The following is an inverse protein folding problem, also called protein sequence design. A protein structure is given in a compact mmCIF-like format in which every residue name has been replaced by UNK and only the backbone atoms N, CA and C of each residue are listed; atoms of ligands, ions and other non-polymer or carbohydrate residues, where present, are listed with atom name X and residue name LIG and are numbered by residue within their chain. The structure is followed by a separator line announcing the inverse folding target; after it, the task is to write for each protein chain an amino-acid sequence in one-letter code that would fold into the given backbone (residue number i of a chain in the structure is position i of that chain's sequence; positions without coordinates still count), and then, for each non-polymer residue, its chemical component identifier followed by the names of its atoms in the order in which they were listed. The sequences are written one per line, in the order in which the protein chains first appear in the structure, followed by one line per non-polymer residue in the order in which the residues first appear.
data_IF_330116706226
#
_entry.id   IF_330116706226
#
_cell.length_a   1.000
_cell.length_b   1.000
_cell.length_c   1.000
_cell.angle_alpha   90.00
_cell.angle_beta   90.00
_cell.angle_gamma   90.00
#
_symmetry.space_group_name_H-M   'P 1'
#
loop_
_entity.id
_entity.type
_entity.pdbx_description
1 polymer ?
#
# COMPACT_ATOMS: atom_id res chain seq x y z
N UNK A 1 -28.65 6.97 3.94
CA UNK A 1 -28.00 7.48 3.54
C UNK A 1 -26.21 7.84 4.27
N UNK A 2 -26.41 8.76 5.85
CA UNK A 2 -25.56 8.58 6.42
C UNK A 2 -24.60 7.78 6.99
N UNK A 3 -25.35 6.50 7.25
CA UNK A 3 -24.78 4.82 7.81
C UNK A 3 -24.19 4.39 6.88
N UNK A 4 -24.49 4.54 5.42
CA UNK A 4 -23.43 3.97 4.07
C UNK A 4 -22.14 4.54 4.20
N UNK A 5 -22.34 5.81 4.50
CA UNK A 5 -21.06 6.48 3.93
C UNK A 5 -20.18 6.57 5.46
N UNK A 6 -20.79 6.31 6.53
CA UNK A 6 -19.65 5.99 7.55
C UNK A 6 -19.54 4.63 7.59
N UNK A 7 -20.10 3.53 6.87
CA UNK A 7 -19.60 1.77 6.83
C UNK A 7 -18.51 2.29 5.75
N UNK A 8 -18.85 3.31 4.37
CA UNK A 8 -17.60 3.13 3.89
C UNK A 8 -16.76 3.79 4.23
N UNK A 9 -16.66 4.74 4.80
CA UNK A 9 -15.14 5.36 5.49
C UNK A 9 -14.50 4.40 6.60
N UNK A 10 -15.33 3.35 7.45
CA UNK A 10 -14.44 2.60 8.12
C UNK A 10 -13.98 1.27 7.27
N UNK A 11 -14.28 0.79 6.18
CA UNK A 11 -13.73 -0.13 5.37
C UNK A 11 -12.50 0.50 4.82
N UNK A 12 -12.78 1.48 4.16
CA UNK A 12 -11.32 2.44 3.72
C UNK A 12 -10.03 2.50 4.94
N UNK A 13 -10.75 2.80 6.37
CA UNK A 13 -9.44 2.88 6.95
C UNK A 13 -8.74 1.78 7.30
N UNK A 14 -9.74 0.44 7.22
CA UNK A 14 -9.38 -0.93 7.44
C UNK A 14 -8.59 -1.71 5.84
N UNK A 15 -8.86 -0.74 5.29
CA UNK A 15 -8.69 -1.38 4.04
C UNK A 15 -6.91 -0.86 3.80
N UNK A 16 -6.68 0.59 4.21
CA UNK A 16 -5.33 1.33 4.33
C UNK A 16 -4.60 0.30 5.47
N UNK A 17 -5.23 0.33 6.68
CA UNK A 17 -4.37 -0.67 7.52
C UNK A 17 -4.13 -2.21 6.99
N UNK A 18 -4.63 -2.74 6.43
CA UNK A 18 -4.98 -3.89 5.78
C UNK A 18 -3.63 -4.32 4.79
N UNK A 19 -3.55 -2.99 4.10
CA UNK A 19 -2.56 -2.67 2.44
C UNK A 19 -0.83 -2.50 3.50
N UNK A 20 -0.94 -1.29 4.33
CA UNK A 20 0.22 -1.00 5.56
C UNK A 20 0.94 -2.40 5.87
N UNK A 21 0.22 -3.44 6.16
CA UNK A 21 0.29 -4.83 6.72
C UNK A 21 1.30 -5.60 6.11
N UNK A 22 0.31 -5.91 4.81
CA UNK A 22 0.98 -6.66 3.56
C UNK A 22 2.45 -5.35 3.13
N UNK A 23 2.09 -4.72 3.33
CA UNK A 23 3.65 -3.86 2.74
C UNK A 23 4.51 -4.56 3.64
N UNK A 24 4.50 -4.15 4.85
CA UNK A 24 5.65 -4.11 6.09
C UNK A 24 5.67 -6.16 5.87
N UNK A 25 4.82 -6.89 5.77
CA UNK A 25 5.36 -8.71 5.60
C UNK A 25 6.20 -8.49 4.34
N UNK A 26 5.48 -7.97 2.95
CA UNK A 26 5.94 -7.98 1.74
C UNK A 26 7.64 -7.48 1.62
N UNK A 27 7.87 -6.31 2.59
CA UNK A 27 9.31 -5.55 2.46
C UNK A 27 10.10 -6.86 3.67
N UNK A 28 9.71 -7.24 4.77
CA UNK A 28 10.64 -8.30 5.42
C UNK A 28 10.63 -9.38 4.52
N UNK A 29 9.97 -9.83 3.76
CA UNK A 29 10.18 -11.24 2.76
C UNK A 29 11.22 -10.86 2.08
N UNK A 30 11.17 -9.71 1.14
CA UNK A 30 12.08 -9.08 0.45
C UNK A 30 13.52 -9.26 0.90
N UNK A 31 13.41 -8.61 1.83
CA UNK A 31 14.71 -8.50 2.94
C UNK A 31 15.45 -10.06 3.39
N UNK A 32 14.13 -10.81 3.89
CA UNK A 32 14.92 -12.35 3.81
C UNK A 32 15.10 -13.15 2.77
N UNK A 33 15.01 -12.86 1.89
CA UNK A 33 15.18 -13.67 0.21
C UNK A 33 16.39 -13.04 -0.39
N UNK A 34 17.02 -11.79 -0.11
CA UNK A 34 18.10 -10.44 -0.42
C UNK A 34 19.23 -11.66 0.39
N UNK A 35 19.00 -11.69 1.79
CA UNK A 35 19.89 -12.37 2.90
C UNK A 35 20.09 -13.68 2.39
N UNK A 36 18.85 -14.93 2.00
CA UNK A 36 19.49 -15.77 1.45
C UNK A 36 20.06 -16.30 0.26
N UNK A 37 20.03 -14.99 -0.55
CA UNK A 37 20.51 -15.06 -1.87
C UNK A 37 22.36 -14.23 -1.47
N UNK A 38 22.50 -13.16 -0.66
CA UNK A 38 23.88 -13.17 -0.20
C UNK A 38 24.82 -13.99 0.14
N UNK A 39 23.62 -14.75 1.04
CA UNK A 39 24.13 -16.14 1.53
C UNK A 39 25.40 -17.51 0.55
N UNK A 40 24.16 -17.69 -0.21
CA UNK A 40 23.89 -18.22 -1.55
C UNK A 40 25.06 -17.84 -2.38
N UNK A 41 24.98 -16.80 -2.81
CA UNK A 41 25.94 -16.62 -3.99
C UNK A 41 27.54 -16.61 -3.92
N UNK A 42 27.97 -16.72 -2.27
CA UNK A 42 28.92 -16.58 -1.90
C UNK A 42 29.72 -18.21 -2.14
N UNK A 43 28.88 -19.24 -2.66
CA UNK A 43 29.10 -20.01 -2.59
C UNK A 43 29.36 -20.67 -4.37
N UNK A 44 29.39 -19.97 -5.10
CA UNK A 44 29.01 -19.64 -6.53
C UNK A 44 30.18 -19.32 -6.93
N UNK A 45 30.80 -19.81 -8.34
CA UNK A 45 32.17 -19.11 -8.88
C UNK A 45 31.78 -19.68 -10.35
N UNK A 46 32.62 -18.57 -11.33
CA UNK A 46 32.37 -18.92 -13.21
C UNK A 46 31.33 -19.02 -13.40
N UNK A 47 30.84 -19.58 -14.33
CA UNK A 47 29.57 -19.55 -15.04
C UNK A 47 28.44 -19.90 -14.27
N UNK A 48 28.27 -20.15 -13.39
CA UNK A 48 27.24 -20.28 -12.15
C UNK A 48 27.11 -18.56 -11.16
N UNK A 49 28.31 -18.21 -11.04
CA UNK A 49 28.21 -16.90 -10.59
C UNK A 49 27.67 -15.77 -11.36
N UNK A 50 27.92 -15.99 -12.74
CA UNK A 50 27.35 -15.29 -13.86
C UNK A 50 25.68 -15.10 -13.82
N UNK A 51 25.54 -16.37 -13.66
CA UNK A 51 23.78 -16.59 -13.55
C UNK A 51 23.06 -16.33 -12.77
N UNK A 52 23.62 -16.52 -11.34
CA UNK A 52 23.24 -15.97 -9.84
C UNK A 52 22.96 -14.35 -10.20
N UNK A 53 24.15 -14.05 -10.70
CA UNK A 53 23.95 -12.37 -10.53
C UNK A 53 23.11 -11.51 -11.55
N UNK A 54 22.52 -12.42 -12.49
CA UNK A 54 21.78 -11.77 -13.52
C UNK A 54 20.12 -12.18 -12.98
N UNK A 55 20.04 -13.65 -12.03
CA UNK A 55 18.85 -13.70 -11.13
C UNK A 55 18.87 -12.55 -10.10
N UNK A 56 19.93 -12.32 -9.58
CA UNK A 56 20.17 -11.30 -8.20
C UNK A 56 19.44 -10.34 -8.75
N UNK A 57 19.74 -9.22 -9.90
CA UNK A 57 19.53 -8.59 -10.92
C UNK A 57 18.13 -8.05 -10.68
N UNK A 58 17.59 -9.11 -11.49
CA UNK A 58 16.08 -9.50 -11.78
C UNK A 58 15.10 -9.54 -10.74
N UNK A 59 15.88 -10.22 -9.54
CA UNK A 59 14.77 -10.33 -8.39
C UNK A 59 14.93 -8.71 -7.87
N UNK A 60 16.08 -8.07 -7.89
CA UNK A 60 16.13 -6.70 -7.22
C UNK A 60 14.56 -5.87 -7.66
N UNK A 61 14.95 -5.70 -9.64
CA UNK A 61 14.47 -5.21 -10.50
C UNK A 61 13.14 -5.25 -9.67
N UNK A 62 12.04 -6.44 -9.80
CA UNK A 62 10.85 -7.29 -9.33
C UNK A 62 10.15 -6.32 -7.99
N UNK A 63 11.47 -6.91 -7.06
CA UNK A 63 11.27 -6.76 -5.72
C UNK A 63 10.85 -4.72 -5.61
N UNK A 64 11.99 -4.24 -6.61
CA UNK A 64 11.84 -2.96 -6.06
C UNK A 64 10.33 -2.03 -7.00
N UNK A 65 10.03 -2.97 -7.99
CA UNK A 65 8.83 -2.42 -8.29
C UNK A 65 7.50 -3.08 -7.73
N UNK A 66 7.39 -4.21 -6.66
CA UNK A 66 6.14 -4.33 -6.24
C UNK A 66 6.39 -3.56 -5.22
N UNK A 67 7.13 -2.82 -4.33
CA UNK A 67 7.45 -1.83 -3.37
C UNK A 67 6.66 -0.92 -3.87
N UNK A 68 7.43 0.05 -5.18
CA UNK A 68 6.50 1.10 -5.12
C UNK A 68 5.12 0.96 -5.99
N UNK A 69 4.78 -0.23 -6.30
CA UNK A 69 3.44 -0.25 -6.75
C UNK A 69 2.65 -0.61 -5.47
N UNK A 70 3.43 -1.03 -3.91
CA UNK A 70 2.43 -1.00 -2.42
C UNK A 70 2.37 0.44 -2.09
N UNK A 71 3.70 1.03 -2.11
CA UNK A 71 3.35 2.55 -1.74
C UNK A 71 2.47 3.42 -2.56
N UNK A 72 2.05 3.16 -3.91
CA UNK A 72 1.57 3.53 -4.67
C UNK A 72 -0.53 3.69 -4.16
N UNK A 73 -0.22 2.41 -3.97
CA UNK A 73 -1.87 1.54 -3.06
C UNK A 73 -1.95 2.33 -1.88
N UNK A 74 -1.17 2.21 -1.27
CA UNK A 74 -1.14 2.80 0.32
C UNK A 74 -1.55 4.15 0.02
N UNK A 75 -0.92 5.06 -0.95
CA UNK A 75 -0.85 6.83 -0.80
C UNK A 75 -2.53 6.63 -1.88
N UNK A 76 -3.01 6.37 -2.69
CA UNK A 76 -4.48 6.23 -3.19
C UNK A 76 -5.43 5.80 -2.13
N UNK A 77 -4.91 4.94 -1.49
CA UNK A 77 -6.39 4.83 -0.85
C UNK A 77 -6.34 5.68 0.53
N UNK A 78 -4.92 6.40 1.37
CA UNK A 78 -5.06 7.50 1.89
C UNK A 78 -5.80 8.71 1.61
N UNK A 79 -5.37 9.09 0.35
CA UNK A 79 -5.95 10.16 -0.76
C UNK A 79 -7.43 9.72 -0.87
N UNK A 80 -7.80 8.59 -0.87
CA UNK A 80 -9.82 8.34 -1.25
C UNK A 80 -10.28 8.50 0.17
N UNK A 81 -9.84 8.18 1.23
CA UNK A 81 -10.02 8.18 2.65
C UNK A 81 -10.03 9.75 2.94
N UNK A 82 -9.29 10.72 2.40
CA UNK A 82 -8.96 12.31 2.89
C UNK A 82 -10.41 12.56 1.81
N UNK A 83 -10.18 12.15 1.00
CA UNK A 83 -11.44 13.00 -0.21
C UNK A 83 -13.00 12.73 0.06
N UNK A 84 -13.11 11.98 0.79
CA UNK A 84 -14.07 10.98 1.32
C UNK A 84 -14.68 11.92 2.80
N UNK A 85 -13.61 11.93 3.42
CA UNK A 85 -13.68 12.61 4.90
C UNK A 85 -13.94 14.14 4.50
N UNK A 86 -13.74 15.28 3.51
CA UNK A 86 -13.98 16.31 2.95
C UNK A 86 -15.05 16.68 2.35
N UNK A 87 -15.47 15.36 1.65
CA UNK A 87 -17.11 15.45 1.08
C UNK A 87 -18.30 15.13 1.96
N UNK A 88 -17.84 14.49 3.42
CA UNK A 88 -18.64 13.98 4.12
C UNK A 88 -18.69 15.32 5.12
N UNK A 89 -17.76 16.45 5.45
CA UNK A 89 -17.79 17.58 6.09
C UNK A 89 -18.45 18.83 5.08
N UNK A 90 -18.09 18.72 4.18
CA UNK A 90 -18.87 19.83 3.11
C UNK A 90 -20.27 19.51 2.94
N UNK A 91 -20.58 18.02 3.32
CA UNK A 91 -22.19 17.82 2.82
C UNK A 91 -23.21 18.18 4.20
N UNK A 92 -22.02 17.56 5.52
CA UNK A 92 -23.26 17.77 6.65
C UNK A 92 -23.02 19.20 6.99
N UNK A 93 -22.48 20.38 6.29
CA UNK A 93 -22.23 21.57 6.44
C UNK A 93 -23.83 22.21 5.38
N UNK A 94 -24.01 21.95 3.93
CA UNK A 94 -25.05 21.76 3.49
C UNK A 94 -26.07 21.55 4.08
N UNK A 95 -25.82 20.52 4.71
CA UNK A 95 -27.75 20.00 5.12
C UNK A 95 -28.08 20.60 6.36
N UNK A 96 -26.62 21.10 7.29
CA UNK A 96 -27.18 22.09 8.49
C UNK A 96 -27.81 22.99 8.11
N UNK A 97 -26.89 23.82 6.89
CA UNK A 97 -27.57 24.85 6.50
C UNK A 97 -29.25 25.04 6.34
N UNK A 98 -29.31 23.97 5.22
CA UNK A 98 -30.81 23.34 4.76
C UNK A 98 -31.79 23.72 5.65
N UNK A 99 -30.82 22.51 6.55
CA UNK A 99 -31.98 23.00 7.81
C UNK A 99 -32.48 23.65 9.13
N UNK A 100 -31.65 24.61 9.31
CA UNK A 100 -31.29 26.64 9.33
C UNK A 100 -32.24 27.06 8.86
N UNK A 101 -32.84 26.64 7.58
CA UNK A 101 -33.42 27.38 6.44
C UNK A 101 -34.58 27.26 6.09
N UNK A 102 -34.87 25.62 6.79
CA UNK A 102 -36.52 25.25 6.45
C UNK A 102 -37.38 24.79 7.94
N UNK A 103 -36.25 25.22 9.19
CA UNK A 103 -36.81 25.65 10.17
C UNK A 103 -37.07 26.79 11.01
#
# INVERSE_FOLDING_TARGET
MAEKIRAEEGAIEKGAVAVENARLGIDHRIKDIDAKMAELGSFWSGDAATSFNTLMTSWQEKANSLNRILNDLRDNLRGTAKDQAANEEDNQSRTSKLQALLG
#
